data_IF_414243051510
#
_entry.id   IF_414243051510
#
_cell.length_a   1.000
_cell.length_b   1.000
_cell.length_c   1.000
_cell.angle_alpha   90.00
_cell.angle_beta   90.00
_cell.angle_gamma   90.00
#
_symmetry.space_group_name_H-M   'P 1'
#
loop_
_entity.id
_entity.type
_entity.pdbx_description
1 polymer ?
#
# COMPACT_ATOMS: atom_id res chain seq x y z
N UNK A 1 -2.65 25.05 -15.92
CA UNK A 1 -3.11 24.19 -16.85
C UNK A 1 -2.12 23.36 -16.92
N UNK A 2 -2.30 21.92 -16.00
CA UNK A 2 -1.69 21.23 -15.42
C UNK A 2 -2.09 20.05 -14.59
N UNK A 3 -3.34 19.72 -14.86
CA UNK A 3 -4.40 18.64 -14.42
C UNK A 3 -5.49 17.82 -15.29
N UNK A 4 -4.57 17.76 -16.68
CA UNK A 4 -5.47 16.80 -17.30
C UNK A 4 -4.92 15.00 -17.54
N UNK A 5 -4.13 14.18 -16.93
CA UNK A 5 -3.39 13.32 -17.31
C UNK A 5 -4.04 12.07 -16.46
N UNK A 6 -3.87 12.09 -15.27
CA UNK A 6 -4.77 11.10 -14.58
C UNK A 6 -6.42 10.66 -14.37
N UNK A 7 -7.23 11.23 -15.12
CA UNK A 7 -8.54 11.17 -15.51
C UNK A 7 -9.20 9.75 -16.36
N UNK A 8 -7.73 9.71 -17.29
CA UNK A 8 -8.45 8.72 -19.00
C UNK A 8 -8.10 7.44 -18.36
N UNK A 9 -7.53 7.21 -17.35
CA UNK A 9 -6.92 5.40 -16.96
C UNK A 9 -8.31 4.90 -15.96
N UNK A 10 -9.19 5.62 -15.84
CA UNK A 10 -10.51 4.96 -14.92
C UNK A 10 -11.80 4.05 -15.36
N UNK A 11 -12.09 3.98 -16.87
CA UNK A 11 -12.71 4.06 -17.91
C UNK A 11 -13.14 2.38 -18.37
N UNK A 12 -11.69 2.60 -18.44
CA UNK A 12 -11.70 0.57 -19.55
C UNK A 12 -11.77 -0.38 -19.10
N UNK A 13 -11.44 -0.93 -17.57
CA UNK A 13 -11.44 -2.04 -16.96
C UNK A 13 -12.82 -2.52 -17.01
N UNK A 14 -13.71 -1.58 -16.93
CA UNK A 14 -15.72 -2.13 -16.83
C UNK A 14 -16.25 -2.75 -17.64
N UNK A 15 -15.50 -2.37 -19.16
CA UNK A 15 -16.21 -3.28 -20.15
C UNK A 15 -15.71 -4.02 -20.98
N UNK A 16 -14.57 -5.33 -19.95
CA UNK A 16 -14.18 -6.34 -20.48
C UNK A 16 -14.32 -7.75 -19.74
N UNK A 17 -15.07 -7.47 -18.55
CA UNK A 17 -14.95 -8.52 -17.74
C UNK A 17 -16.66 -9.27 -17.43
N UNK A 18 -17.17 -8.86 -18.79
CA UNK A 18 -18.72 -9.73 -18.91
C UNK A 18 -18.83 -10.53 -19.71
N UNK A 19 -18.11 -12.05 -20.02
CA UNK A 19 -18.46 -13.05 -21.04
C UNK A 19 -17.66 -14.14 -20.47
N UNK A 20 -18.66 -15.03 -19.69
CA UNK A 20 -18.80 -16.44 -19.79
C UNK A 20 -17.81 -17.10 -19.35
N UNK A 21 -18.01 -18.38 -18.59
CA UNK A 21 -17.92 -19.85 -18.33
C UNK A 21 -18.10 -20.38 -17.02
N UNK A 22 -19.45 -20.77 -16.46
CA UNK A 22 -19.62 -21.95 -16.06
C UNK A 22 -19.16 -23.45 -16.76
N UNK A 23 -17.84 -23.95 -15.88
CA UNK A 23 -17.52 -25.72 -15.75
C UNK A 23 -17.67 -26.29 -14.39
N UNK A 24 -18.32 -26.88 -14.00
CA UNK A 24 -18.24 -27.37 -12.81
C UNK A 24 -17.00 -28.65 -13.48
N UNK A 25 -16.34 -29.85 -12.48
CA UNK A 25 -15.98 -30.63 -12.14
C UNK A 25 -14.97 -31.04 -11.10
N UNK A 26 -15.37 -31.98 -10.51
CA UNK A 26 -14.60 -33.33 -9.32
C UNK A 26 -13.41 -32.84 -8.26
N UNK A 27 -13.71 -33.42 -6.87
CA UNK A 27 -13.56 -33.22 -6.21
C UNK A 27 -13.01 -34.94 -6.34
N UNK A 28 -11.41 -34.80 -5.73
CA UNK A 28 -10.52 -35.87 -5.01
C UNK A 28 -9.35 -35.95 -4.73
N UNK A 29 -8.93 -36.28 -3.55
CA UNK A 29 -7.68 -36.77 -2.51
C UNK A 29 -6.52 -35.88 -2.57
N UNK A 30 -6.08 -35.67 -1.29
CA UNK A 30 -5.56 -36.09 -0.03
C UNK A 30 -3.84 -35.45 -0.23
N UNK A 31 -3.20 -35.35 0.55
CA UNK A 31 -1.98 -35.27 1.29
C UNK A 31 -0.93 -34.52 1.20
N UNK A 32 -0.06 -34.30 2.37
CA UNK A 32 0.91 -34.35 2.70
C UNK A 32 1.79 -32.94 2.38
N UNK A 33 1.70 -32.34 3.65
CA UNK A 33 2.62 -31.27 4.52
C UNK A 33 4.12 -31.63 4.22
N UNK A 34 4.97 -30.64 3.75
CA UNK A 34 6.08 -30.24 4.02
C UNK A 34 6.69 -28.89 3.69
N UNK A 35 6.78 -28.82 5.32
CA UNK A 35 7.89 -27.71 5.62
C UNK A 35 8.77 -26.51 5.10
N UNK A 36 8.24 -25.55 5.71
CA UNK A 36 8.71 -23.72 5.67
C UNK A 36 10.39 -24.21 5.30
N UNK A 37 10.99 -23.39 4.48
CA UNK A 37 12.50 -23.05 4.49
C UNK A 37 12.04 -21.23 4.11
N UNK A 38 12.65 -20.80 5.29
CA UNK A 38 12.37 -19.26 5.64
C UNK A 38 14.16 -18.85 4.72
N UNK A 39 14.07 -17.86 4.00
CA UNK A 39 15.70 -18.17 3.72
C UNK A 39 16.17 -16.32 4.01
N UNK A 40 15.97 -15.77 5.17
CA UNK A 40 16.81 -14.79 5.26
C UNK A 40 17.25 -14.87 6.71
N UNK A 41 18.42 -15.50 6.73
CA UNK A 41 19.57 -15.51 7.47
C UNK A 41 20.66 -14.85 7.09
N UNK A 42 21.67 -14.38 7.53
CA UNK A 42 22.59 -13.32 7.16
C UNK A 42 23.08 -12.35 7.83
N UNK A 43 24.15 -12.16 8.66
CA UNK A 43 24.74 -11.34 9.68
C UNK A 43 25.45 -10.48 9.09
N UNK A 44 24.83 -9.22 10.15
CA UNK A 44 25.69 -8.00 10.23
C UNK A 44 27.39 -8.58 10.54
N UNK A 45 28.14 -7.54 9.95
CA UNK A 45 29.58 -7.11 10.01
C UNK A 45 30.06 -5.49 9.99
N UNK A 46 30.01 -4.59 10.71
CA UNK A 46 30.60 -3.68 10.45
C UNK A 46 32.13 -3.38 11.28
N UNK A 47 33.32 -3.61 10.45
CA UNK A 47 34.30 -2.66 11.11
C UNK A 47 34.96 -1.97 9.58
N UNK A 48 35.23 -0.20 10.31
CA UNK A 48 35.73 0.36 9.02
C UNK A 48 37.21 0.47 8.74
N UNK A 49 38.12 0.55 7.45
CA UNK A 49 39.02 0.83 7.35
C UNK A 49 39.16 2.06 6.25
N UNK A 50 40.27 3.19 6.89
CA UNK A 50 40.25 4.30 6.69
C UNK A 50 41.23 4.15 5.44
N UNK A 51 41.54 5.69 4.80
CA UNK A 51 43.03 5.37 4.15
C UNK A 51 42.76 5.43 2.59
N UNK A 52 43.54 5.88 1.53
CA UNK A 52 44.43 7.42 1.24
C UNK A 52 43.57 7.91 0.23
N UNK A 53 43.76 9.37 0.31
CA UNK A 53 43.79 10.34 -1.17
C UNK A 53 45.02 9.96 -1.68
N UNK A 54 45.25 10.09 -3.00
CA UNK A 54 46.29 10.10 -3.87
C UNK A 54 45.76 11.04 -5.00
N UNK A 55 45.94 12.46 -4.85
CA UNK A 55 46.34 13.18 -6.17
C UNK A 55 47.00 13.28 -6.83
N UNK A 56 47.32 12.74 -8.40
CA UNK A 56 48.54 12.85 -9.04
C UNK A 56 48.04 13.56 -10.37
N UNK A 57 47.37 15.23 -10.99
CA UNK A 57 47.55 15.77 -11.94
C UNK A 57 48.86 16.10 -12.81
N UNK A 58 47.71 15.68 -14.47
CA UNK A 58 48.26 15.67 -15.60
C UNK A 58 49.57 16.91 -15.79
N UNK A 59 50.20 17.05 -16.25
CA UNK A 59 50.76 17.90 -17.46
C UNK A 59 51.12 18.12 -18.60
N UNK A 60 50.37 18.59 -19.24
CA UNK A 60 49.99 18.61 -21.32
C UNK A 60 51.61 19.23 -21.56
N UNK A 61 52.04 18.77 -22.51
CA UNK A 61 51.27 18.64 -24.17
C UNK A 61 52.55 18.40 -25.09
N UNK A 62 52.50 19.07 -26.35
CA UNK A 62 51.68 18.74 -27.97
C UNK A 62 51.96 17.83 -28.82
N UNK A 63 51.10 17.68 -29.77
CA UNK A 63 51.33 17.79 -31.44
C UNK A 63 52.33 16.68 -32.07
N UNK A 64 51.77 15.29 -32.64
CA UNK A 64 51.70 15.36 -34.22
C UNK A 64 50.65 15.27 -35.03
N UNK A 65 50.52 15.58 -36.13
CA UNK A 65 49.58 15.70 -36.93
C UNK A 65 49.94 14.76 -38.15
N UNK A 66 49.06 13.88 -38.47
CA UNK A 66 48.91 12.62 -39.17
C UNK A 66 47.78 12.33 -40.07
N UNK A 67 47.66 12.41 -40.99
CA UNK A 67 46.82 11.79 -42.50
C UNK A 67 46.31 10.93 -41.93
N UNK A 68 45.23 10.64 -41.85
CA UNK A 68 44.64 8.93 -43.03
C UNK A 68 42.92 9.27 -42.97
N UNK A 69 42.45 9.58 -44.09
CA UNK A 69 41.39 9.45 -45.13
C UNK A 69 40.80 7.86 -45.17
N UNK A 70 40.13 7.62 -44.40
CA UNK A 70 38.83 6.32 -44.89
C UNK A 70 38.02 6.38 -44.26
N UNK A 71 36.97 6.92 -45.03
CA UNK A 71 35.46 5.88 -45.21
C UNK A 71 34.62 6.10 -44.15
N UNK A 72 33.99 6.91 -43.94
CA UNK A 72 32.44 6.13 -43.30
C UNK A 72 32.08 5.13 -43.09
N UNK A 73 31.73 4.76 -41.83
CA UNK A 73 30.37 3.67 -41.22
C UNK A 73 30.29 3.60 -39.92
N UNK A 74 28.57 4.73 -39.61
CA UNK A 74 28.75 5.32 -38.26
C UNK A 74 29.14 4.41 -37.19
N UNK A 75 29.53 5.32 -36.16
CA UNK A 75 29.75 4.95 -34.85
C UNK A 75 29.38 4.58 -34.03
N UNK A 76 28.18 3.52 -34.63
CA UNK A 76 27.43 3.06 -33.06
C UNK A 76 28.68 3.18 -31.71
N UNK A 77 28.46 4.08 -31.23
CA UNK A 77 29.79 4.07 -29.89
C UNK A 77 29.21 2.96 -28.73
N UNK A 78 29.69 2.11 -29.36
CA UNK A 78 29.64 0.70 -28.58
C UNK A 78 30.36 1.34 -26.85
N UNK A 79 29.61 1.62 -25.55
CA UNK A 79 30.08 2.12 -24.62
C UNK A 79 30.82 0.71 -24.07
N UNK A 80 32.20 0.99 -23.53
CA UNK A 80 32.96 -0.59 -23.64
C UNK A 80 32.07 -0.85 -22.27
N UNK A 81 31.86 -0.45 -21.35
CA UNK A 81 30.70 -0.95 -20.09
C UNK A 81 30.17 -1.97 -20.52
N UNK A 82 29.33 -1.54 -21.64
CA UNK A 82 28.33 -2.39 -21.79
C UNK A 82 28.47 -3.51 -22.52
N UNK A 83 29.77 -3.89 -23.29
CA UNK A 83 30.10 -4.76 -24.00
C UNK A 83 31.05 -5.78 -22.59
N UNK A 84 31.54 -5.31 -21.30
CA UNK A 84 31.82 -6.03 -20.58
C UNK A 84 31.12 -6.62 -19.68
N UNK A 85 29.86 -5.74 -19.52
CA UNK A 85 28.22 -6.32 -19.04
C UNK A 85 27.83 -7.59 -19.18
N UNK A 86 28.47 -7.51 -20.84
CA UNK A 86 27.19 -8.47 -21.45
C UNK A 86 28.19 -9.70 -21.49
N UNK A 87 29.51 -9.18 -21.51
CA UNK A 87 30.65 -10.45 -21.69
C UNK A 87 30.66 -11.24 -19.98
N UNK A 88 30.27 -10.08 -19.30
CA UNK A 88 30.58 -10.84 -17.69
C UNK A 88 28.89 -12.03 -17.72
N UNK A 89 27.90 -11.32 -18.11
CA UNK A 89 26.65 -12.29 -17.88
C UNK A 89 26.94 -13.68 -18.69
N UNK A 90 27.66 -13.72 -19.68
CA UNK A 90 27.74 -15.05 -20.85
C UNK A 90 28.14 -15.98 -19.96
N UNK A 91 29.02 -15.78 -18.66
CA UNK A 91 29.59 -16.72 -17.90
C UNK A 91 28.49 -17.23 -17.12
N UNK A 92 27.40 -16.53 -17.26
CA UNK A 92 26.47 -17.39 -15.82
C UNK A 92 26.26 -17.32 -14.76
N UNK A 93 27.01 -16.06 -13.87
CA UNK A 93 26.53 -15.28 -12.51
C UNK A 93 25.70 -15.48 -11.66
N UNK A 94 25.19 -16.29 -10.70
CA UNK A 94 24.14 -16.21 -10.27
C UNK A 94 23.61 -15.07 -10.05
N UNK A 95 22.41 -14.45 -10.44
CA UNK A 95 21.42 -12.78 -10.67
C UNK A 95 21.73 -12.69 -9.52
N UNK A 96 21.76 -12.70 -8.20
CA UNK A 96 22.23 -11.51 -7.35
C UNK A 96 23.64 -11.13 -7.34
N UNK A 97 24.33 -12.30 -7.28
CA UNK A 97 25.78 -12.02 -7.85
C UNK A 97 25.91 -10.89 -8.91
N UNK A 98 25.64 -11.21 -9.89
CA UNK A 98 25.21 -10.17 -11.02
C UNK A 98 24.98 -8.97 -11.10
N UNK A 99 23.91 -8.30 -9.91
CA UNK A 99 23.60 -7.85 -9.39
C UNK A 99 24.30 -6.51 -8.79
N UNK A 100 24.91 -7.17 -7.78
CA UNK A 100 26.06 -6.27 -7.06
C UNK A 100 27.37 -6.08 -7.90
N UNK A 101 27.32 -7.13 -8.33
CA UNK A 101 29.10 -6.97 -9.79
C UNK A 101 28.94 -5.91 -11.00
N UNK A 102 27.45 -5.94 -11.14
CA UNK A 102 27.40 -4.91 -12.56
C UNK A 102 27.21 -3.42 -11.56
N UNK A 103 27.22 -3.47 -10.49
CA UNK A 103 26.65 -2.08 -10.21
C UNK A 103 25.57 -1.75 -9.99
N UNK A 104 24.64 -2.30 -10.16
CA UNK A 104 23.24 -1.80 -10.50
C UNK A 104 22.78 -0.65 -9.60
N UNK A 105 22.18 0.30 -10.08
CA UNK A 105 21.70 1.62 -9.28
C UNK A 105 22.99 1.98 -8.22
N UNK A 106 24.15 2.07 -8.45
CA UNK A 106 25.30 2.99 -8.46
C UNK A 106 25.77 4.18 -9.17
N UNK A 107 24.46 4.61 -10.14
CA UNK A 107 24.76 5.33 -10.69
C UNK A 107 24.05 6.50 -10.45
N UNK A 108 23.31 7.80 -10.97
CA UNK A 108 22.61 9.09 -10.88
C UNK A 108 21.25 8.14 -9.81
N UNK A 109 20.92 7.11 -9.85
CA UNK A 109 19.63 6.43 -9.32
C UNK A 109 18.58 6.43 -10.25
N UNK A 110 18.96 6.94 -11.32
CA UNK A 110 17.51 6.68 -12.10
C UNK A 110 17.59 5.34 -12.81
N UNK A 111 16.36 4.59 -12.36
CA UNK A 111 16.17 3.28 -12.55
C UNK A 111 15.35 3.34 -14.18
N UNK A 112 14.96 4.07 -14.33
CA UNK A 112 14.55 4.27 -16.07
C UNK A 112 15.71 3.99 -17.32
N UNK A 113 16.70 5.03 -16.59
CA UNK A 113 17.86 5.25 -17.41
C UNK A 113 19.31 4.03 -17.32
N UNK A 114 18.94 2.99 -16.38
CA UNK A 114 19.65 2.35 -15.82
C UNK A 114 19.90 1.02 -17.10
N UNK A 115 21.11 1.18 -17.97
CA UNK A 115 21.32 0.32 -19.13
C UNK A 115 21.63 -1.04 -18.80
N UNK A 116 22.20 -1.36 -17.38
CA UNK A 116 22.81 -1.94 -16.50
C UNK A 116 21.79 -3.03 -16.28
N UNK A 117 20.70 -2.61 -15.46
CA UNK A 117 19.47 -2.83 -15.25
C UNK A 117 18.82 -3.56 -16.23
N UNK A 118 18.59 -2.61 -17.63
CA UNK A 118 17.60 -3.40 -18.72
C UNK A 118 18.13 -4.63 -19.02
N UNK A 119 19.76 -4.72 -19.46
CA UNK A 119 20.79 -5.80 -19.91
C UNK A 119 20.33 -7.49 -18.72
N UNK A 120 20.72 -6.87 -17.19
CA UNK A 120 20.86 -7.84 -16.17
C UNK A 120 18.86 -8.45 -15.78
N UNK A 121 18.10 -7.71 -16.49
CA UNK A 121 16.44 -7.92 -16.20
C UNK A 121 16.08 -9.18 -17.45
N UNK A 122 16.90 -8.98 -18.43
CA UNK A 122 16.80 -9.46 -19.51
C UNK A 122 17.62 -10.84 -19.21
N UNK A 123 18.57 -10.73 -18.78
CA UNK A 123 19.57 -12.05 -18.46
C UNK A 123 18.63 -12.70 -17.50
N UNK A 124 18.08 -12.22 -16.45
CA UNK A 124 17.61 -13.27 -15.16
C UNK A 124 16.09 -13.70 -15.63
N UNK A 125 15.73 -13.23 -16.56
CA UNK A 125 14.21 -13.84 -16.85
C UNK A 125 14.99 -14.89 -18.10
N UNK A 126 15.91 -15.21 -18.42
CA UNK A 126 16.38 -16.07 -18.72
C UNK A 126 17.47 -17.37 -18.16
N UNK A 127 17.47 -17.08 -17.13
CA UNK A 127 17.98 -18.10 -16.39
C UNK A 127 17.73 -18.98 -15.84
N UNK A 128 18.76 -19.93 -15.80
CA UNK A 128 18.15 -21.46 -15.95
C UNK A 128 19.49 -21.98 -15.39
N UNK A 129 19.06 -22.47 -13.29
CA UNK A 129 20.67 -23.07 -12.67
C UNK A 129 20.33 -24.46 -13.32
N UNK A 130 19.97 -25.36 -14.34
CA UNK A 130 19.86 -25.98 -14.58
C UNK A 130 18.41 -26.53 -15.54
N UNK A 131 19.49 -27.72 -16.37
CA UNK A 131 18.08 -27.86 -17.15
C UNK A 131 16.88 -28.09 -16.89
N UNK A 132 16.61 -28.76 -15.93
CA UNK A 132 15.27 -29.63 -15.22
C UNK A 132 14.71 -28.68 -13.84
N UNK A 133 15.12 -27.65 -13.71
CA UNK A 133 14.48 -26.83 -12.86
C UNK A 133 13.93 -25.09 -13.59
N UNK A 134 12.80 -24.76 -12.37
CA UNK A 134 12.02 -23.45 -12.19
C UNK A 134 13.15 -22.27 -11.62
N UNK A 135 12.77 -21.20 -13.03
CA UNK A 135 13.39 -20.39 -13.13
C UNK A 135 13.79 -19.63 -12.19
N UNK A 136 15.03 -18.46 -12.30
CA UNK A 136 15.06 -17.77 -10.90
C UNK A 136 14.14 -16.65 -10.87
N UNK A 137 14.07 -16.48 -11.75
CA UNK A 137 13.18 -14.62 -12.06
C UNK A 137 11.93 -14.99 -11.32
N UNK A 138 11.71 -14.24 -10.05
CA UNK A 138 10.29 -13.95 -9.30
C UNK A 138 10.44 -12.69 -9.07
N UNK A 139 9.10 -11.97 -9.34
CA UNK A 139 8.84 -10.45 -9.03
C UNK A 139 9.27 -10.06 -7.61
N UNK A 140 9.15 -10.69 -6.54
CA UNK A 140 9.53 -10.48 -5.41
C UNK A 140 11.28 -10.25 -4.79
N UNK A 141 11.61 -11.13 -5.86
CA UNK A 141 13.17 -11.22 -5.84
C UNK A 141 14.36 -9.98 -6.50
N UNK A 142 13.70 -9.70 -7.74
CA UNK A 142 14.03 -8.51 -8.57
C UNK A 142 13.73 -7.32 -7.78
N UNK A 143 12.68 -7.79 -7.20
CA UNK A 143 12.05 -6.23 -6.39
C UNK A 143 12.78 -6.21 -4.84
N UNK A 144 13.19 -7.46 -4.45
CA UNK A 144 14.17 -7.37 -3.04
C UNK A 144 15.46 -6.80 -2.96
N UNK A 145 16.12 -7.05 -4.62
CA UNK A 145 17.09 -6.55 -4.81
C UNK A 145 17.40 -5.14 -4.74
N UNK A 146 16.56 -4.57 -5.98
CA UNK A 146 16.23 -3.25 -6.45
C UNK A 146 16.28 -2.05 -5.61
N UNK A 147 15.13 -2.51 -4.29
CA UNK A 147 15.01 -1.71 -3.32
C UNK A 147 16.28 -1.42 -2.05
N UNK A 148 17.45 -2.17 -2.48
CA UNK A 148 18.80 -2.13 -1.90
C UNK A 148 19.57 -0.87 -2.26
N UNK A 149 18.80 -0.17 -3.92
CA UNK A 149 19.45 0.68 -4.49
C UNK A 149 18.98 1.50 -5.05
N UNK A 150 17.48 1.03 -4.68
CA UNK A 150 17.25 2.36 -6.09
C UNK A 150 16.21 2.76 -4.34
N UNK A 151 15.24 4.05 -4.28
CA UNK A 151 14.53 4.33 -3.64
C UNK A 151 12.78 3.36 -3.50
N UNK A 152 12.20 2.92 -3.02
CA UNK A 152 11.19 1.81 -3.38
C UNK A 152 9.74 2.31 -3.84
N UNK A 153 9.18 3.84 -3.81
CA UNK A 153 8.35 3.90 -4.63
C UNK A 153 8.69 4.27 -5.73
N UNK A 154 10.17 4.41 -6.67
CA UNK A 154 10.79 4.47 -7.56
C UNK A 154 10.62 2.77 -8.31
N UNK A 155 10.96 2.01 -7.60
CA UNK A 155 11.19 0.57 -7.70
C UNK A 155 9.25 -0.08 -8.28
N UNK A 156 8.55 0.43 -7.10
CA UNK A 156 7.07 0.08 -7.27
C UNK A 156 6.50 0.97 -8.57
N UNK A 157 6.97 1.98 -8.89
CA UNK A 157 6.35 3.03 -10.43
C UNK A 157 7.04 2.04 -11.14
N UNK A 158 8.07 2.04 -11.53
CA UNK A 158 8.97 1.23 -12.73
C UNK A 158 8.44 0.02 -13.34
N UNK A 159 7.89 -0.76 -12.00
CA UNK A 159 7.12 -2.25 -12.52
C UNK A 159 5.78 -1.90 -12.69
N UNK A 160 4.84 -1.00 -12.21
CA UNK A 160 4.05 -0.86 -12.80
C UNK A 160 3.97 0.00 -13.97
N UNK A 161 4.94 0.96 -14.43
CA UNK A 161 4.86 1.44 -16.04
C UNK A 161 5.65 0.48 -16.97
N UNK A 162 6.35 -0.41 -16.27
CA UNK A 162 6.80 -1.26 -17.83
C UNK A 162 5.94 -1.84 -18.11
N UNK A 163 4.57 -1.93 -18.19
CA UNK A 163 3.62 -2.63 -18.51
C UNK A 163 3.92 -3.85 -17.49
N UNK A 164 4.70 -4.76 -16.28
CA UNK A 164 4.71 -5.74 -16.09
C UNK A 164 3.50 -5.72 -14.83
N UNK A 165 1.95 -5.73 -15.34
CA UNK A 165 1.10 -5.38 -15.26
C UNK A 165 1.03 -6.45 -13.82
N UNK A 166 1.56 -7.88 -14.25
CA UNK A 166 1.32 -9.45 -13.59
C UNK A 166 2.32 -9.27 -12.65
N UNK A 167 3.38 -8.77 -12.94
CA UNK A 167 4.52 -8.86 -11.62
C UNK A 167 3.48 -8.30 -10.27
N UNK A 168 3.61 -6.54 -10.84
CA UNK A 168 3.10 -5.60 -9.81
C UNK A 168 1.66 -6.37 -9.48
N UNK A 169 1.19 -7.19 -9.26
CA UNK A 169 0.05 -7.41 -9.22
C UNK A 169 0.28 -8.55 -8.35
N UNK A 170 1.36 -9.71 -8.59
CA UNK A 170 1.87 -10.85 -7.81
C UNK A 170 2.42 -9.97 -6.71
N UNK A 171 3.10 -8.92 -6.80
CA UNK A 171 3.34 -7.97 -5.52
C UNK A 171 2.62 -7.70 -4.76
N UNK A 172 1.82 -6.99 -5.31
CA UNK A 172 0.53 -6.49 -4.59
C UNK A 172 -0.37 -7.30 -3.84
N UNK A 173 -0.24 -8.83 -4.46
CA UNK A 173 -1.04 -10.01 -3.69
C UNK A 173 -0.19 -10.30 -2.39
N UNK A 174 1.26 -10.37 -2.85
CA UNK A 174 2.04 -10.75 -2.01
C UNK A 174 2.06 -9.83 -0.39
N UNK A 175 1.88 -8.26 -1.13
CA UNK A 175 1.42 -7.21 0.23
C UNK A 175 0.19 -8.16 0.75
N UNK A 176 -0.47 -7.78 0.19
CA UNK A 176 -2.24 -8.11 0.75
C UNK A 176 -1.92 -9.65 1.74
N UNK A 177 -0.98 -10.39 1.80
CA UNK A 177 -1.34 -11.29 2.90
C UNK A 177 -0.46 -10.96 3.94
N UNK A 178 -1.30 -11.02 5.30
CA UNK A 178 -0.38 -11.13 6.56
C UNK A 178 0.32 -12.03 7.12
N UNK A 179 1.48 -10.73 7.61
CA UNK A 179 2.62 -11.57 7.89
C UNK A 179 3.90 -11.95 6.80
N UNK A 180 3.72 -11.77 5.54
CA UNK A 180 4.87 -12.30 4.35
C UNK A 180 5.87 -11.46 5.19
N UNK A 181 6.97 -11.89 4.82
CA UNK A 181 8.60 -11.66 5.03
C UNK A 181 8.85 -10.27 4.24
N UNK A 182 8.15 -10.23 2.95
CA UNK A 182 8.32 -9.27 2.16
C UNK A 182 7.37 -8.17 2.87
N UNK A 183 6.02 -8.16 3.25
CA UNK A 183 5.48 -7.11 3.90
C UNK A 183 6.53 -6.36 4.75
N UNK A 184 6.75 -7.36 6.36
CA UNK A 184 7.59 -6.87 6.77
C UNK A 184 8.85 -5.93 6.49
N UNK A 185 9.35 -6.54 5.69
CA UNK A 185 10.62 -5.74 5.52
C UNK A 185 10.30 -4.69 4.42
N UNK A 186 8.92 -4.44 3.70
CA UNK A 186 8.71 -3.31 3.19
C UNK A 186 8.17 -2.26 3.94
N UNK A 187 7.76 -2.66 5.05
CA UNK A 187 7.62 -1.49 6.16
C UNK A 187 8.36 -1.21 6.85
N UNK A 188 9.82 -1.98 6.79
CA UNK A 188 11.06 -1.41 7.10
C UNK A 188 11.44 0.10 6.53
N UNK A 189 11.65 -0.62 5.00
CA UNK A 189 12.52 -0.14 3.98
C UNK A 189 11.64 1.17 3.85
N UNK A 190 10.01 1.42 3.97
CA UNK A 190 9.12 2.77 3.85
C UNK A 190 9.85 3.06 4.75
N UNK A 191 9.77 2.96 6.45
CA UNK A 191 10.07 3.74 7.37
C UNK A 191 11.17 4.18 6.81
N UNK A 192 12.38 3.40 7.15
CA UNK A 192 13.71 4.12 6.89
C UNK A 192 13.86 5.10 5.94
N UNK A 193 13.10 4.81 5.05
CA UNK A 193 13.42 6.07 3.33
C UNK A 193 12.44 7.12 4.12
N UNK A 194 11.68 7.45 4.67
CA UNK A 194 10.86 8.27 5.11
C UNK A 194 9.58 8.33 4.26
N UNK A 195 9.14 7.39 4.02
CA UNK A 195 7.86 7.05 2.35
C UNK A 195 6.81 7.53 3.33
N UNK A 196 6.08 8.82 2.71
CA UNK A 196 4.81 9.51 3.14
C UNK A 196 3.29 8.33 3.06
N UNK A 197 2.56 8.24 3.82
CA UNK A 197 1.80 7.22 4.34
C UNK A 197 0.85 7.55 2.86
N UNK A 198 0.83 8.87 2.34
CA UNK A 198 -0.14 8.93 0.74
C UNK A 198 0.67 8.27 -0.03
N UNK A 199 1.76 8.07 0.00
CA UNK A 199 2.58 7.77 -1.15
C UNK A 199 2.17 6.37 -0.93
N UNK A 200 2.45 5.94 0.37
CA UNK A 200 2.28 4.15 0.50
C UNK A 200 0.57 3.91 0.42
N UNK A 201 -0.31 4.43 0.62
CA UNK A 201 -1.83 4.43 0.35
C UNK A 201 -1.55 4.20 -1.34
N UNK A 202 -1.17 4.84 -2.06
CA UNK A 202 -0.98 4.90 -3.61
C UNK A 202 -0.53 3.03 -3.98
N UNK A 203 0.66 3.56 -3.52
CA UNK A 203 1.26 2.15 -3.92
C UNK A 203 0.76 0.29 -3.16
N UNK A 204 0.20 0.69 -2.00
CA UNK A 204 -0.66 -0.37 -1.67
C UNK A 204 -1.99 -0.17 -2.52
N UNK A 205 -2.53 0.73 -3.33
CA UNK A 205 -3.67 0.46 -4.47
C UNK A 205 -4.90 0.70 -3.30
N UNK A 206 -4.92 0.77 -2.11
CA UNK A 206 -5.95 1.17 -1.70
C UNK A 206 -7.22 1.86 -1.81
N UNK A 207 -8.67 1.25 -1.48
CA UNK A 207 -9.70 1.39 -1.74
C UNK A 207 -10.36 1.09 -3.39
N UNK A 208 -9.43 0.18 -4.15
CA UNK A 208 -9.22 -0.30 -5.24
C UNK A 208 -10.35 -1.47 -5.14
N UNK A 209 -10.57 -2.01 -3.66
CA UNK A 209 -11.79 -3.06 -3.48
C UNK A 209 -12.77 -2.03 -2.20
N UNK A 210 -13.61 -2.76 -1.95
CA UNK A 210 -14.61 -2.17 -0.81
C UNK A 210 -13.31 -2.31 0.64
N UNK A 211 -13.44 -1.14 1.48
CA UNK A 211 -12.54 -0.80 2.09
C UNK A 211 -12.66 -2.38 3.19
N UNK A 212 -13.83 -2.45 3.21
CA UNK A 212 -14.23 -4.06 4.26
C UNK A 212 -13.55 -5.18 4.59
N UNK A 213 -12.96 -5.03 3.08
CA UNK A 213 -12.46 -6.92 2.19
C UNK A 213 -11.00 -6.33 1.68
N UNK A 214 -10.66 -4.97 1.91
CA UNK A 214 -9.39 -4.35 1.52
C UNK A 214 -8.14 -5.01 2.21
N UNK A 215 -7.45 -6.13 2.26
CA UNK A 215 -6.32 -6.28 3.62
C UNK A 215 -5.23 -5.02 3.15
N UNK A 216 -5.25 -4.39 1.89
CA UNK A 216 -3.90 -3.14 1.88
C UNK A 216 -4.42 -2.25 2.23
N UNK A 217 -5.52 -1.80 2.93
CA UNK A 217 -5.91 -0.81 3.75
C UNK A 217 -6.25 -0.90 5.28
N UNK A 218 -5.85 -2.08 5.53
CA UNK A 218 -5.72 -2.59 6.99
C UNK A 218 -4.12 -2.63 7.34
N UNK A 219 -3.52 -2.87 6.24
CA UNK A 219 -1.58 -2.80 6.36
C UNK A 219 -0.98 -0.87 6.00
N UNK A 220 -1.97 -0.74 5.49
CA UNK A 220 -2.01 0.74 5.44
C UNK A 220 -1.90 1.62 7.09
N UNK A 221 -3.06 1.43 7.47
CA UNK A 221 -3.48 1.89 8.65
C UNK A 221 -1.99 1.66 9.74
N UNK A 222 -1.44 0.16 9.37
CA UNK A 222 -0.66 0.05 10.36
C UNK A 222 0.26 0.55 10.20
N UNK A 223 0.56 0.57 9.08
CA UNK A 223 2.27 1.89 8.60
C UNK A 223 1.69 3.20 8.97
N UNK A 224 0.61 3.88 8.91
CA UNK A 224 0.22 4.53 9.39
C UNK A 224 0.52 5.63 10.97
N UNK A 225 0.40 4.34 12.08
CA UNK A 225 0.69 3.63 13.21
C UNK A 225 1.99 3.80 13.58
N UNK A 226 2.90 3.28 12.79
CA UNK A 226 4.13 3.10 12.76
C UNK A 226 5.24 4.22 12.50
N UNK A 227 4.10 5.17 11.64
CA UNK A 227 5.35 6.32 10.83
C UNK A 227 4.82 7.51 11.91
N UNK A 228 3.55 7.53 12.66
CA UNK A 228 3.27 8.11 13.55
C UNK A 228 4.36 7.98 14.89
N UNK A 229 4.25 6.69 15.35
CA UNK A 229 5.15 6.41 16.22
C UNK A 229 6.83 6.42 16.42
N UNK A 230 7.55 6.58 14.96
CA UNK A 230 8.34 6.54 14.94
C UNK A 230 9.26 8.40 14.35
N UNK A 231 7.80 9.19 14.06
CA UNK A 231 8.40 10.75 13.03
C UNK A 231 7.03 11.81 14.13
N UNK A 232 6.30 10.89 15.05
CA UNK A 232 5.26 11.87 15.52
C UNK A 232 4.36 11.90 15.06
N UNK A 233 3.10 12.07 16.08
CA UNK A 233 1.92 12.26 15.10
C UNK A 233 1.45 13.35 14.70
N UNK A 234 2.02 14.49 14.48
CA UNK A 234 1.45 15.32 13.39
C UNK A 234 2.42 15.37 12.13
N UNK A 235 3.30 14.33 11.86
CA UNK A 235 3.73 13.87 10.65
C UNK A 235 2.75 13.40 9.79
N UNK A 236 1.61 12.79 10.67
CA UNK A 236 0.66 12.46 9.24
C UNK A 236 -0.62 11.69 10.70
N UNK A 237 -1.52 12.92 10.43
CA UNK A 237 -2.22 13.69 11.13
C UNK A 237 -3.85 12.52 11.42
N UNK A 238 -4.56 12.25 12.39
CA UNK A 238 -5.89 11.60 11.65
C UNK A 238 -6.77 12.17 11.30
N UNK A 239 -6.85 13.56 10.55
CA UNK A 239 -7.84 13.73 9.60
C UNK A 239 -7.16 13.54 8.13
N UNK A 240 -5.97 13.45 8.27
CA UNK A 240 -5.20 12.90 6.58
C UNK A 240 -5.27 11.53 6.43
N UNK A 241 -6.01 10.76 7.77
CA UNK A 241 -5.59 9.12 7.34
C UNK A 241 -7.18 9.25 6.92
N UNK A 242 -8.07 9.72 7.70
CA UNK A 242 -9.79 9.53 7.89
C UNK A 242 -9.88 10.40 5.76
N UNK A 243 -9.51 11.74 5.57
CA UNK A 243 -9.75 11.87 4.51
C UNK A 243 -8.92 10.91 3.45
N UNK A 244 -8.01 10.58 3.41
CA UNK A 244 -7.62 9.43 2.41
C UNK A 244 -8.81 8.20 2.49
N UNK A 245 -8.92 7.68 3.59
CA UNK A 245 -10.35 6.75 3.39
C UNK A 245 -11.48 7.33 2.87
N UNK A 246 -11.72 8.42 3.15
CA UNK A 246 -12.87 9.04 2.69
C UNK A 246 -12.75 9.21 0.73
N UNK A 247 -12.11 9.78 0.52
CA UNK A 247 -11.58 9.75 -0.76
C UNK A 247 -11.52 8.54 -1.85
N UNK A 248 -11.84 7.28 -0.95
CA UNK A 248 -12.31 6.05 -1.59
C UNK A 248 -13.61 5.76 -1.74
N UNK A 249 -14.39 5.62 -3.21
CA UNK A 249 -15.54 5.64 -3.03
C UNK A 249 -16.10 4.34 -3.18
N UNK A 250 -15.72 3.89 -1.87
CA UNK A 250 -15.58 2.33 -1.66
C UNK A 250 -16.85 1.89 -0.27
N UNK A 251 -17.19 3.06 0.69
CA UNK A 251 -18.16 2.84 1.62
C UNK A 251 -19.22 3.75 1.80
N UNK A 252 -19.28 4.04 0.70
CA UNK A 252 -20.97 4.69 0.71
C UNK A 252 -21.19 6.12 1.68
N UNK A 253 -21.09 5.46 2.88
CA UNK A 253 -21.61 6.53 3.75
C UNK A 253 -20.29 6.77 4.85
N UNK A 254 -20.13 7.81 5.90
CA UNK A 254 -18.81 7.92 6.90
C UNK A 254 -19.33 7.03 8.04
N UNK A 255 -20.31 6.41 8.42
CA UNK A 255 -20.23 5.17 9.71
C UNK A 255 -19.96 4.18 8.99
N UNK A 256 -19.91 3.91 8.19
CA UNK A 256 -18.78 2.94 7.58
C UNK A 256 -17.78 2.78 7.61
N UNK A 257 -16.82 3.76 7.77
CA UNK A 257 -15.52 4.13 8.35
C UNK A 257 -15.71 3.47 9.44
N UNK A 258 -16.64 4.25 10.38
CA UNK A 258 -16.10 3.84 12.48
C UNK A 258 -16.40 2.57 11.84
N UNK A 259 -17.33 1.75 11.47
CA UNK A 259 -17.47 0.20 11.58
C UNK A 259 -16.26 -0.56 10.94
N UNK A 260 -15.75 -0.32 9.90
CA UNK A 260 -14.27 -0.31 9.37
C UNK A 260 -13.21 -0.36 10.44
N UNK A 261 -13.14 0.84 10.56
CA UNK A 261 -12.14 1.27 12.09
C UNK A 261 -12.79 0.17 13.47
N UNK A 262 -13.47 -0.25 13.48
CA UNK A 262 -13.26 -1.13 14.60
C UNK A 262 -13.41 -2.82 14.11
N UNK A 263 -13.20 -2.95 12.62
CA UNK A 263 -13.06 -4.41 12.46
C UNK A 263 -11.73 -4.44 12.36
N UNK A 264 -10.31 -2.97 12.13
CA UNK A 264 -8.98 -2.81 12.42
C UNK A 264 -8.53 -3.17 13.79
N UNK A 265 -9.42 -2.61 14.50
CA UNK A 265 -9.05 -2.58 15.77
C UNK A 265 -8.92 -4.65 16.55
N UNK A 266 -10.84 -4.81 16.08
CA UNK A 266 -10.44 -6.55 16.20
C UNK A 266 -9.26 -7.26 16.17
N UNK A 267 -9.08 -6.55 14.58
CA UNK A 267 -7.90 -7.53 14.38
C UNK A 267 -6.30 -7.45 14.50
N UNK A 268 -6.33 -6.36 14.97
CA UNK A 268 -4.93 -5.57 15.62
C UNK A 268 -5.06 -5.08 16.99
N UNK A 269 -5.50 -4.61 17.68
CA UNK A 269 -5.74 -4.26 19.28
C UNK A 269 -5.07 -3.22 19.46
N UNK A 270 -3.28 -3.93 19.12
CA UNK A 270 -2.59 -2.12 19.52
C UNK A 270 -2.62 -1.29 18.45
N UNK A 271 -3.91 -1.45 17.40
CA UNK A 271 -3.89 0.37 16.82
C UNK A 271 -5.41 0.94 17.34
N UNK A 272 -5.58 0.48 18.78
CA UNK A 272 -6.84 0.65 19.41
C UNK A 272 -6.90 2.15 19.82
N UNK A 273 -5.52 2.74 20.36
CA UNK A 273 -5.89 4.52 19.92
C UNK A 273 -5.67 5.03 18.82
N UNK A 274 -5.27 4.76 17.78
CA UNK A 274 -5.22 5.39 16.60
C UNK A 274 -6.65 4.85 16.22
N UNK A 275 -7.07 4.06 15.85
CA UNK A 275 -8.76 3.31 15.27
C UNK A 275 -9.70 4.53 16.66
N UNK A 276 -9.17 4.92 17.58
CA UNK A 276 -10.25 5.64 18.68
C UNK A 276 -10.30 7.01 18.37
N UNK A 277 -9.00 7.26 18.04
CA UNK A 277 -8.67 8.69 17.98
C UNK A 277 -9.57 9.48 16.26
N UNK A 278 -9.62 8.46 15.31
CA UNK A 278 -9.47 8.60 14.40
C UNK A 278 -11.05 8.09 14.48
N UNK A 279 -12.03 7.37 15.02
CA UNK A 279 -13.44 7.74 15.53
C UNK A 279 -14.34 8.81 15.80
N UNK A 280 -13.21 9.07 17.10
CA UNK A 280 -13.58 10.43 17.86
C UNK A 280 -13.34 11.54 16.51
N UNK A 281 -12.13 11.64 16.03
CA UNK A 281 -12.23 12.88 14.91
C UNK A 281 -13.48 12.38 13.55
N UNK A 282 -14.04 11.57 13.14
CA UNK A 282 -14.74 11.41 12.36
C UNK A 282 -16.23 11.72 12.72
N UNK A 283 -16.53 11.51 14.21
CA UNK A 283 -17.89 11.48 14.73
C UNK A 283 -18.07 13.44 15.11
N UNK A 284 -16.90 13.58 15.40
CA UNK A 284 -17.32 15.44 15.86
C UNK A 284 -16.87 15.86 14.02
N UNK A 285 -16.55 15.74 13.38
CA UNK A 285 -16.38 15.99 12.07
C UNK A 285 -18.16 15.80 11.12
N UNK A 286 -18.88 14.91 11.71
CA UNK A 286 -20.10 14.81 10.83
C UNK A 286 -20.99 15.26 12.23
N UNK A 287 -20.80 15.33 12.96
CA UNK A 287 -22.03 16.28 14.12
C UNK A 287 -21.55 17.70 13.81
N UNK A 288 -20.42 18.22 13.56
CA UNK A 288 -20.09 19.81 13.71
C UNK A 288 -20.67 19.96 12.51
N UNK A 289 -20.48 19.70 11.18
CA UNK A 289 -20.86 19.72 10.11
C UNK A 289 -22.04 19.63 9.43
N UNK A 290 -23.17 19.29 10.90
CA UNK A 290 -24.38 18.79 10.61
C UNK A 290 -24.44 18.14 9.33
N UNK A 291 -23.77 17.28 8.58
CA UNK A 291 -23.98 16.44 7.79
C UNK A 291 -24.34 14.64 7.73
N UNK A 292 -24.90 14.41 9.13
CA UNK A 292 -24.93 13.13 9.61
C UNK A 292 -25.89 13.58 10.81
N UNK A 293 -27.36 12.62 10.85
CA UNK A 293 -27.71 12.53 11.89
C UNK A 293 -27.91 11.33 12.74
N UNK A 294 -28.41 10.59 13.86
CA UNK A 294 -28.69 8.98 14.25
C UNK A 294 -29.27 8.47 13.21
N UNK A 295 -30.55 8.77 13.13
CA UNK A 295 -31.42 8.21 12.04
C UNK A 295 -30.86 7.96 10.26
N UNK A 296 -30.21 9.09 10.26
CA UNK A 296 -29.82 8.89 8.93
C UNK A 296 -28.10 8.16 8.85
N UNK A 297 -27.82 7.95 9.55
CA UNK A 297 -26.43 6.95 10.11
C UNK A 297 -27.31 5.89 10.09
N UNK A 298 -28.21 5.53 10.67
CA UNK A 298 -28.95 3.88 10.99
C UNK A 298 -29.60 3.51 9.57
N UNK A 299 -30.20 4.68 8.54
CA UNK A 299 -31.05 4.51 7.53
C UNK A 299 -29.86 4.21 6.38
N UNK A 300 -28.24 4.93 6.36
CA UNK A 300 -27.85 5.06 5.51
C UNK A 300 -26.57 3.51 5.62
N UNK A 301 -26.71 2.93 6.75
CA UNK A 301 -26.26 1.77 6.94
C UNK A 301 -26.39 0.53 6.09
N UNK A 302 -25.18 -0.18 5.70
CA UNK A 302 -25.58 -1.41 5.08
C UNK A 302 -26.60 -2.35 5.64
N UNK A 303 -27.12 -3.46 4.71
CA UNK A 303 -27.52 -4.32 5.21
C UNK A 303 -26.82 -5.69 5.60
N UNK A 304 -25.95 -5.94 6.44
CA UNK A 304 -24.82 -6.86 7.27
C UNK A 304 -25.96 -8.21 6.78
N UNK A 305 -25.62 -9.11 6.38
CA UNK A 305 -26.29 -10.28 6.58
C UNK A 305 -27.97 -10.50 6.08
N UNK A 306 -28.13 -9.29 5.68
CA UNK A 306 -29.16 -9.45 5.59
C UNK A 306 -30.30 -8.41 6.64
N UNK A 307 -29.72 -7.91 7.41
CA UNK A 307 -30.56 -7.58 8.63
C UNK A 307 -30.33 -6.20 9.02
N UNK A 308 -31.10 -5.61 9.58
CA UNK A 308 -30.55 -4.03 9.78
C UNK A 308 -29.73 -4.14 11.05
N UNK A 309 -29.38 -2.98 11.40
CA UNK A 309 -27.58 -3.20 12.63
C UNK A 309 -28.28 -3.07 13.27
N UNK A 310 -29.64 -2.71 14.25
CA UNK A 310 -30.36 -3.14 15.51
C UNK A 310 -30.50 -4.40 15.78
N UNK A 311 -30.18 -5.18 14.85
CA UNK A 311 -30.74 -6.54 14.87
C UNK A 311 -29.73 -7.58 15.22
N UNK A 312 -28.44 -6.85 14.78
CA UNK A 312 -26.92 -7.80 14.90
C UNK A 312 -26.80 -7.34 16.37
N UNK A 313 -25.82 -8.52 16.82
CA UNK A 313 -25.05 -8.40 18.12
C UNK A 313 -24.27 -7.38 18.86
N UNK A 314 -24.67 -6.92 20.01
CA UNK A 314 -24.20 -5.60 20.35
C UNK A 314 -22.36 -5.79 20.26
N UNK A 315 -22.17 -7.21 19.82
CA UNK A 315 -20.55 -7.04 19.65
C UNK A 315 -20.34 -6.73 18.26
N UNK A 316 -21.58 -6.34 17.27
CA UNK A 316 -21.02 -6.48 15.83
C UNK A 316 -20.32 -5.03 15.53
N UNK A 317 -19.01 -5.04 14.33
CA UNK A 317 -18.82 -3.61 14.44
C UNK A 317 -19.93 -2.53 13.83
N UNK A 318 -20.75 -3.32 13.23
CA UNK A 318 -21.52 -2.26 12.41
C UNK A 318 -22.83 -1.68 13.78
N UNK A 319 -22.87 -2.61 14.24
CA UNK A 319 -23.66 -2.38 15.86
C UNK A 319 -22.62 -1.44 16.76
N UNK A 320 -22.04 -1.46 16.78
CA UNK A 320 -20.97 -0.57 17.84
C UNK A 320 -20.47 0.94 17.04
N UNK A 321 -20.59 0.75 15.37
CA UNK A 321 -20.00 1.94 15.38
C UNK A 321 -21.51 2.85 15.27
N UNK A 322 -22.58 2.29 15.04
CA UNK A 322 -24.14 2.98 14.60
C UNK A 322 -24.26 3.29 16.63
N UNK A 323 -23.88 3.20 17.21
CA UNK A 323 -23.90 3.32 18.75
C UNK A 323 -22.66 4.45 19.43
N UNK A 324 -21.92 4.26 18.71
CA UNK A 324 -20.70 5.07 18.92
C UNK A 324 -20.76 6.22 18.53
N UNK A 325 -21.06 6.54 17.27
CA UNK A 325 -21.98 7.72 16.48
C UNK A 325 -23.24 8.12 17.25
N UNK A 326 -24.47 7.36 17.90
CA UNK A 326 -25.51 8.11 18.30
C UNK A 326 -24.60 8.33 19.92
N UNK A 327 -24.01 7.85 20.62
CA UNK A 327 -23.83 8.05 21.71
C UNK A 327 -22.68 9.44 21.77
N UNK A 328 -22.02 10.04 20.96
CA UNK A 328 -21.32 10.78 20.36
C UNK A 328 -22.21 12.01 20.39
N UNK A 329 -23.10 11.78 19.07
CA UNK A 329 -24.46 13.17 18.79
C UNK A 329 -25.21 13.35 20.03
N UNK A 330 -25.37 12.24 20.97
CA UNK A 330 -26.57 11.98 22.08
C UNK A 330 -25.73 13.00 23.07
N UNK A 331 -24.35 12.98 23.37
CA UNK A 331 -23.59 13.67 24.08
C UNK A 331 -23.37 15.39 24.04
N UNK A 332 -23.80 15.70 22.66
CA UNK A 332 -23.33 16.85 22.04
C UNK A 332 -24.64 17.85 22.47
N UNK A 333 -25.89 17.41 22.68
CA UNK A 333 -26.72 17.53 23.01
C UNK A 333 -27.56 17.36 24.18
N UNK A 334 -27.28 17.12 24.97
CA UNK A 334 -27.25 16.74 26.31
C UNK A 334 -27.66 15.46 26.93
N UNK A 335 -28.03 14.19 26.14
CA UNK A 335 -29.07 13.25 26.12
C UNK A 335 -28.33 11.54 26.04
N UNK A 336 -27.01 11.71 26.19
CA UNK A 336 -25.99 10.74 26.65
C UNK A 336 -26.83 9.10 27.01
N UNK A 337 -27.33 10.02 29.00
CA UNK A 337 -27.63 8.77 29.72
C UNK A 337 -29.07 7.80 28.73
N UNK A 338 -29.85 8.68 28.22
CA UNK A 338 -31.18 8.45 27.01
C UNK A 338 -30.49 7.36 26.06
N UNK A 339 -29.86 7.88 25.45
CA UNK A 339 -29.16 6.86 24.17
C UNK A 339 -28.06 5.81 24.40
N UNK A 340 -27.57 5.72 25.95
CA UNK A 340 -27.06 4.36 26.43
C UNK A 340 -27.86 3.65 26.98
N UNK A 341 -28.77 4.33 27.58
CA UNK A 341 -30.51 3.52 27.94
C UNK A 341 -31.09 2.31 26.83
N UNK A 342 -31.26 3.32 25.91
CA UNK A 342 -31.88 2.80 24.21
C UNK A 342 -31.29 1.67 23.91
N UNK A 343 -29.52 1.76 23.73
CA UNK A 343 -28.91 0.65 23.37
C UNK A 343 -28.83 -0.48 23.90
N UNK A 344 -29.02 -0.35 25.66
CA UNK A 344 -28.19 -1.43 26.28
C UNK A 344 -29.43 -2.05 26.74
N UNK A 345 -31.17 -1.36 26.81
CA UNK A 345 -31.86 -1.82 27.45
C UNK A 345 -33.50 -1.89 26.27
N UNK A 346 -33.76 -1.64 25.30
CA UNK A 346 -34.29 -0.93 24.33
C UNK A 346 -34.47 -2.09 23.55
N UNK A 347 -35.75 -2.59 23.14
CA UNK A 347 -35.76 -3.58 21.70
C UNK A 347 -35.74 -2.44 19.97
N UNK A 348 -35.03 -2.92 19.02
CA UNK A 348 -34.70 -2.48 17.93
C UNK A 348 -35.79 -1.28 17.57
N UNK A 349 -36.83 -1.75 17.54
CA UNK A 349 -38.05 -0.57 17.17
C UNK A 349 -38.23 0.65 18.16
N UNK A 350 -38.15 0.43 19.25
CA UNK A 350 -38.00 1.81 20.50
C UNK A 350 -36.64 2.16 20.28
N UNK A 351 -36.34 2.06 20.34
CA UNK A 351 -34.29 2.68 19.72
C UNK A 351 -34.57 2.76 18.49
N UNK A 352 -35.12 2.54 17.67
CA UNK A 352 -35.13 3.15 16.15
C UNK A 352 -36.08 4.95 16.55
N UNK A 353 -37.06 4.54 17.05
CA UNK A 353 -37.88 5.79 17.34
C UNK A 353 -37.11 6.62 18.20
N UNK A 354 -36.27 6.05 19.01
CA UNK A 354 -35.87 6.85 19.96
C UNK A 354 -34.06 8.09 18.85
N UNK A 355 -34.32 7.20 18.08
CA UNK A 355 -32.84 7.68 17.08
C UNK A 355 -33.48 8.80 16.11
N UNK A 356 -34.99 8.61 15.70
CA UNK A 356 -35.76 9.55 14.77
C UNK A 356 -36.00 11.17 16.17
N UNK A 357 -36.50 10.89 17.29
CA UNK A 357 -36.47 11.83 18.19
C UNK A 357 -35.24 12.77 18.23
N UNK A 358 -33.97 11.98 18.60
CA UNK A 358 -32.76 12.91 18.60
C UNK A 358 -32.14 13.42 17.51
N UNK A 359 -32.98 12.86 15.85
CA UNK A 359 -32.38 13.67 14.88
C UNK A 359 -33.36 14.31 14.65
N UNK A 360 -34.38 14.86 14.95
CA UNK A 360 -35.41 16.24 14.28
C UNK A 360 -34.74 17.23 14.87
N UNK A 361 -34.37 17.01 16.16
CA UNK A 361 -33.73 18.57 16.53
C UNK A 361 -32.12 19.30 15.45
N UNK A 362 -32.37 18.51 14.56
CA UNK A 362 -31.01 19.13 13.50
C UNK A 362 -31.27 20.74 13.73
N UNK A 363 -32.67 21.14 13.77
CA UNK A 363 -33.18 22.73 13.13
C UNK A 363 -33.67 23.68 14.57
N UNK A 364 -33.24 23.32 15.45
CA UNK A 364 -33.32 24.33 16.91
C UNK A 364 -31.94 25.25 17.01
N UNK A 365 -32.48 26.83 17.03
CA UNK A 365 -31.11 27.88 16.88
C UNK A 365 -30.69 27.43 18.35
N UNK A 366 -29.42 27.47 18.49
CA UNK A 366 -28.81 27.84 19.37
C UNK A 366 -29.34 28.61 20.50
N UNK A 367 -29.54 28.51 21.83
CA UNK A 367 -29.87 29.77 22.54
C UNK A 367 -28.11 30.23 22.42
N UNK A 368 -28.33 31.24 22.23
CA UNK A 368 -26.49 31.84 22.52
C UNK A 368 -26.69 32.39 24.02
N UNK A 369 -25.80 31.26 24.77
CA UNK A 369 -25.61 31.90 26.53
C UNK A 369 -24.58 33.06 26.42
#
# INVERSE_FOLDING_TARGET
>A
MLFTVVILWNRTESALDNDNKTVAVAHNHSSSSRLNENPLDGQTLLEPHESAAVKATNRADPKDEGRSIFSSIGAIRRDPTMSAAKSYLLQRPRPDTAFETLGIGKGDGNLEADEKLKIWLKYVRKYKQSADREGWYKPEKVFSLLVKTYQIDKVLYWFKARGMHADANKLHDMLSEDSSALRLSMDQQWLDSETSPDVVFELLGVGHKSLLRDPNAFHWIQYCDRFRQRYGDHTFSVEKILQSLQDTNSLGNPISISAFLLMVEDRNWKLTWLTLEMQEALHKALIAAKTMSPILAYSAMPRPYGKYVLDLPTSDPWYRALKGFTLAYARSIGRYEDALFYFDHEKPNNTVRFLRLISDRLHWPQKKD
#
